data_IF_602354098260
#
_entry.id   IF_602354098260
#
_cell.length_a   1.000
_cell.length_b   1.000
_cell.length_c   1.000
_cell.angle_alpha   90.00
_cell.angle_beta   90.00
_cell.angle_gamma   90.00
#
_symmetry.space_group_name_H-M   'P 1'
#
loop_
_entity.id
_entity.type
_entity.pdbx_description
1 polymer ?
#
# COMPACT_ATOMS: atom_id res chain seq x y z
N UNK A 1 6.31 -3.05 15.35
CA UNK A 1 6.78 -1.67 14.74
C UNK A 1 5.31 -1.32 13.83
N UNK A 2 5.04 0.10 14.65
CA UNK A 2 3.88 1.08 13.79
C UNK A 2 4.39 2.07 12.93
N UNK A 3 3.88 2.33 11.84
CA UNK A 3 4.05 2.91 10.72
C UNK A 3 3.17 3.83 10.25
N UNK A 4 2.82 4.37 9.74
CA UNK A 4 2.14 5.37 9.00
C UNK A 4 2.60 5.17 7.06
N UNK A 5 1.55 4.56 6.52
CA UNK A 5 2.27 4.25 5.25
C UNK A 5 0.63 4.59 3.96
N UNK A 6 1.10 4.55 2.89
CA UNK A 6 0.02 5.07 1.72
C UNK A 6 -0.88 3.77 1.56
N UNK A 7 -1.76 3.87 1.09
CA UNK A 7 -2.76 2.82 0.21
C UNK A 7 -3.34 3.77 -0.96
N UNK A 8 -3.06 3.47 -2.33
CA UNK A 8 -4.01 3.64 -2.84
C UNK A 8 -5.03 3.14 -3.89
N UNK A 9 -6.02 3.47 -3.71
CA UNK A 9 -7.05 2.63 -4.60
C UNK A 9 -8.22 3.13 -5.59
N UNK A 10 -8.59 2.22 -6.43
CA UNK A 10 -9.77 3.12 -7.41
C UNK A 10 -11.06 3.53 -6.20
N UNK A 11 -12.03 4.97 -7.12
CA UNK A 11 -13.03 5.76 -6.11
C UNK A 11 -14.05 4.44 -5.74
N UNK A 12 -14.15 3.57 -6.38
CA UNK A 12 -14.90 2.05 -6.25
C UNK A 12 -14.76 1.60 -4.86
N UNK A 13 -13.78 0.89 -4.90
CA UNK A 13 -12.78 0.66 -3.72
C UNK A 13 -13.03 1.03 -2.44
N UNK A 14 -13.22 2.81 -2.28
CA UNK A 14 -13.31 3.33 -1.21
C UNK A 14 -14.39 3.16 -0.22
N UNK A 15 -15.42 3.02 -0.53
CA UNK A 15 -16.61 2.46 0.70
C UNK A 15 -16.46 1.25 0.75
N UNK A 16 -15.80 0.32 0.60
CA UNK A 16 -15.42 -1.29 0.48
C UNK A 16 -14.24 -0.62 2.09
N UNK A 17 -13.54 0.15 1.89
CA UNK A 17 -12.66 -0.28 2.84
C UNK A 17 -12.93 0.69 4.31
N UNK A 18 -13.86 1.67 3.66
CA UNK A 18 -14.35 2.25 4.63
C UNK A 18 -15.46 1.70 5.88
N UNK A 19 -16.53 0.61 4.90
CA UNK A 19 -17.11 -0.36 5.34
C UNK A 19 -16.14 -1.91 6.27
N UNK A 20 -15.05 -2.24 6.08
CA UNK A 20 -14.60 -3.04 5.99
C UNK A 20 -13.32 -3.35 6.39
N UNK A 21 -12.74 -2.59 6.27
CA UNK A 21 -11.35 -2.01 6.19
C UNK A 21 -10.42 -2.73 5.34
N UNK A 22 -9.49 -2.98 5.50
CA UNK A 22 -8.19 -4.00 4.13
C UNK A 22 -8.30 -5.19 4.33
N UNK A 23 -8.99 -5.87 3.34
CA UNK A 23 -9.56 -7.23 3.57
C UNK A 23 -8.36 -8.01 2.55
N UNK A 24 -7.50 -8.80 2.96
CA UNK A 24 -6.62 -9.36 1.63
C UNK A 24 -7.54 -10.45 0.84
N UNK A 25 -8.52 -10.66 1.50
CA UNK A 25 -8.87 -11.88 0.05
C UNK A 25 -9.16 -11.06 -1.41
N UNK A 26 -9.44 -9.49 -1.23
CA UNK A 26 -9.36 -9.03 -2.69
C UNK A 26 -7.77 -8.67 -3.14
N UNK A 27 -6.64 -9.41 -2.33
CA UNK A 27 -5.27 -8.89 -3.67
C UNK A 27 -5.16 -9.83 -4.08
N UNK A 28 -4.60 -9.52 -5.40
CA UNK A 28 -3.85 -10.26 -6.80
C UNK A 28 -4.09 -9.73 -7.87
N UNK A 29 -5.51 -8.51 -7.55
CA UNK A 29 -5.62 -7.87 -8.78
C UNK A 29 -4.68 -6.93 -9.49
N UNK A 30 -3.21 -6.98 -8.49
CA UNK A 30 -2.23 -6.09 -9.10
C UNK A 30 -1.04 -7.30 -9.27
N UNK A 31 0.04 -6.83 -8.99
CA UNK A 31 1.55 -7.93 -9.03
C UNK A 31 1.66 -8.20 -7.45
N UNK A 32 2.04 -9.66 -7.23
CA UNK A 32 2.21 -9.96 -6.21
C UNK A 32 3.71 -10.16 -6.02
N UNK A 33 4.29 -9.03 -6.89
CA UNK A 33 5.68 -9.53 -6.33
C UNK A 33 6.70 -10.04 -4.95
N UNK A 34 6.24 -9.24 -3.82
CA UNK A 34 6.46 -9.36 -2.45
C UNK A 34 5.73 -10.20 -1.30
N UNK A 35 4.26 -10.79 -2.43
CA UNK A 35 3.58 -11.66 -1.33
C UNK A 35 1.86 -11.55 -2.11
N UNK A 36 0.98 -12.42 -1.26
CA UNK A 36 -0.36 -11.95 -1.30
C UNK A 36 -1.05 -11.38 -0.53
N UNK A 37 -1.29 -10.28 -0.29
CA UNK A 37 -0.98 -9.81 0.77
C UNK A 37 -1.75 -8.22 0.43
N UNK A 38 -1.88 -6.92 1.05
CA UNK A 38 -2.45 -5.89 1.16
C UNK A 38 -1.08 -5.06 0.90
N UNK A 39 -0.62 -4.15 -0.38
CA UNK A 39 0.05 -3.40 -0.53
C UNK A 39 0.30 -1.72 0.10
N UNK A 40 1.14 -1.62 0.92
CA UNK A 40 1.64 -0.04 1.34
C UNK A 40 2.57 0.43 1.27
N UNK A 41 2.41 1.67 0.55
CA UNK A 41 3.59 2.38 0.57
C UNK A 41 4.26 3.21 2.02
N UNK A 42 5.13 3.69 1.64
CA UNK A 42 6.17 4.47 3.12
C UNK A 42 6.24 6.19 2.08
N UNK A 43 5.88 6.27 0.90
CA UNK A 43 5.60 6.90 0.44
C UNK A 43 4.29 7.37 -0.90
N UNK A 44 3.47 8.70 0.01
CA UNK A 44 2.14 8.84 -1.08
C UNK A 44 2.76 8.97 -2.47
N UNK A 45 3.78 9.44 -3.26
CA UNK A 45 3.68 9.13 -4.51
C UNK A 45 3.64 8.04 -5.06
N UNK A 46 3.95 6.78 -4.57
CA UNK A 46 3.69 5.32 -5.19
C UNK A 46 2.63 5.09 -5.23
N UNK A 47 1.47 5.33 -4.25
CA UNK A 47 0.31 5.39 -3.61
C UNK A 47 -0.46 6.45 -4.66
N UNK A 48 -0.16 7.06 -5.52
CA UNK A 48 -0.99 7.97 -6.16
C UNK A 48 -0.68 7.77 -7.62
N UNK A 49 -0.10 6.94 -8.23
CA UNK A 49 -0.09 6.54 -9.65
C UNK A 49 -1.49 6.39 -9.71
N UNK A 50 -1.34 6.79 -11.32
CA UNK A 50 -2.90 6.11 -11.92
C UNK A 50 -3.00 4.80 -11.89
N UNK A 51 -2.16 3.70 -12.10
CA UNK A 51 -2.29 1.99 -12.47
C UNK A 51 -3.11 1.97 -10.79
N UNK A 52 -2.47 2.26 -9.44
CA UNK A 52 -3.28 2.06 -8.23
C UNK A 52 -4.49 2.89 -7.56
N UNK A 53 -4.04 4.38 -8.05
CA UNK A 53 -5.31 4.90 -7.75
C UNK A 53 -5.68 5.81 -9.14
N UNK A 54 -6.37 5.21 -9.57
CA UNK A 54 -7.47 5.89 -11.10
C UNK A 54 -7.96 6.95 -10.75
N UNK A 55 -8.04 7.93 -11.70
CA UNK A 55 -8.49 9.18 -11.81
C UNK A 55 -10.41 9.01 -11.61
N UNK A 56 -11.22 9.35 -11.11
CA UNK A 56 -12.65 9.32 -11.45
C UNK A 56 -13.26 10.40 -12.93
N UNK A 57 -14.03 10.09 -13.50
CA UNK A 57 -14.42 11.19 -14.46
C UNK A 57 -14.14 12.61 -14.19
N UNK A 58 -13.66 13.20 -13.31
CA UNK A 58 -13.80 14.67 -12.61
C UNK A 58 -12.11 14.34 -12.53
N UNK A 59 -11.33 13.26 -12.78
CA UNK A 59 -10.01 13.77 -12.54
C UNK A 59 -9.57 13.85 -11.06
N UNK A 60 -10.40 13.32 -9.99
CA UNK A 60 -10.49 12.87 -8.60
C UNK A 60 -9.30 11.35 -8.52
N UNK A 61 -8.62 11.50 -7.56
CA UNK A 61 -7.96 10.24 -7.04
C UNK A 61 -8.10 10.36 -5.53
N UNK A 62 -8.09 9.12 -5.05
CA UNK A 62 -8.60 8.86 -3.58
C UNK A 62 -7.18 7.80 -3.41
N UNK A 63 -6.43 8.31 -1.98
CA UNK A 63 -5.76 7.22 -1.40
C UNK A 63 -6.09 7.66 0.49
N UNK A 64 -5.66 6.03 0.83
CA UNK A 64 -5.68 6.47 2.28
C UNK A 64 -4.14 6.66 2.71
N UNK A 65 -4.11 7.30 4.08
CA UNK A 65 -3.17 7.27 5.12
C UNK A 65 -3.62 6.11 6.05
N UNK A 66 -2.95 5.19 6.44
CA UNK A 66 -2.40 3.98 6.67
C UNK A 66 -2.17 3.92 8.05
N UNK A 67 -2.83 3.46 9.10
CA UNK A 67 -1.90 3.16 10.33
C UNK A 67 -1.60 1.43 10.42
N UNK A 68 -0.78 1.59 10.39
CA UNK A 68 -0.15 0.09 9.92
C UNK A 68 0.76 -0.63 11.22
N UNK A 69 0.42 -2.14 11.36
CA UNK A 69 1.15 -2.50 12.80
C UNK A 69 2.08 -3.80 11.50
N UNK A 70 3.25 -3.30 11.13
CA UNK A 70 4.34 -4.04 10.18
C UNK A 70 5.09 -5.48 11.50
N UNK A 71 4.92 -4.92 12.22
CA UNK A 71 6.09 -6.12 13.27
C UNK A 71 7.34 -5.99 12.72
N UNK A 72 7.50 -7.57 13.00
CA UNK A 72 9.31 -7.85 12.60
C UNK A 72 9.02 -8.11 10.63
N UNK A 73 9.25 -8.07 9.49
CA UNK A 73 9.21 -8.36 8.79
C UNK A 73 10.77 -9.06 8.22
N UNK A 74 10.26 -9.82 6.88
CA UNK A 74 11.29 -10.21 5.74
C UNK A 74 10.93 -9.53 4.65
N UNK A 75 12.08 -9.99 3.93
CA UNK A 75 11.99 -9.56 2.30
C UNK A 75 10.83 -10.74 1.79
N UNK A 76 9.77 -9.95 1.03
CA UNK A 76 8.66 -10.71 0.50
C UNK A 76 9.38 -11.93 -0.84
N UNK A 77 8.26 -12.68 -1.46
CA UNK A 77 8.60 -13.41 -2.16
C UNK A 77 7.48 -13.71 -3.12
N UNK A 78 7.53 -13.57 -4.68
CA UNK A 78 6.60 -13.44 -5.41
C UNK A 78 5.14 -14.52 -5.47
N UNK A 79 4.31 -14.06 -5.26
CA UNK A 79 3.13 -15.03 -4.95
C UNK A 79 2.93 -15.82 -3.72
N UNK A 80 4.40 -15.93 -2.82
CA UNK A 80 3.56 -16.36 -1.28
C UNK A 80 2.59 -16.20 -0.57
N UNK A 81 1.63 -17.18 -0.10
CA UNK A 81 0.90 -16.54 0.58
C UNK A 81 1.29 -16.53 1.78
N UNK A 82 1.78 -16.47 2.53
CA UNK A 82 2.55 -16.03 3.82
C UNK A 82 3.89 -15.93 3.94
N UNK A 83 4.31 -15.02 4.85
CA UNK A 83 5.63 -14.65 5.17
C UNK A 83 6.64 -15.68 5.47
N UNK A 84 7.78 -15.79 5.15
CA UNK A 84 8.65 -16.61 5.89
C UNK A 84 8.69 -17.03 7.22
N UNK A 85 9.38 -17.76 7.58
CA UNK A 85 9.26 -18.96 8.98
C UNK A 85 10.60 -17.78 9.87
N UNK A 86 10.14 -17.46 10.73
CA UNK A 86 11.00 -16.44 11.22
C UNK A 86 11.76 -17.12 12.72
N UNK A 87 11.21 -18.27 13.33
CA UNK A 87 11.45 -19.09 14.36
C UNK A 87 10.58 -20.78 14.25
N UNK A 88 11.56 -21.73 13.98
CA UNK A 88 11.47 -23.00 13.49
C UNK A 88 10.62 -23.44 14.84
N UNK A 89 11.35 -23.19 15.91
CA UNK A 89 10.89 -24.02 16.78
C UNK A 89 9.89 -23.84 17.65
N UNK A 90 9.54 -22.93 17.58
CA UNK A 90 7.57 -22.22 17.80
C UNK A 90 7.14 -22.03 17.00
N UNK A 91 7.27 -22.20 15.69
CA UNK A 91 6.13 -22.33 14.12
C UNK A 91 6.16 -20.78 14.20
N UNK A 92 6.86 -19.63 14.28
CA UNK A 92 6.33 -18.81 14.14
C UNK A 92 6.69 -18.08 13.09
N UNK A 93 5.51 -17.34 11.77
CA UNK A 93 6.23 -16.25 11.08
C UNK A 93 6.66 -15.02 11.35
N UNK A 94 7.02 -14.30 10.23
CA UNK A 94 7.35 -12.99 10.12
C UNK A 94 6.06 -12.56 10.05
N UNK A 95 5.54 -10.99 10.45
CA UNK A 95 4.26 -10.49 10.77
C UNK A 95 4.07 -9.60 9.36
N UNK A 96 4.99 -9.17 8.39
CA UNK A 96 4.54 -8.76 6.99
C UNK A 96 6.25 -8.51 6.16
N UNK A 97 5.87 -8.92 4.89
CA UNK A 97 7.20 -8.38 4.25
C UNK A 97 6.97 -7.38 3.17
N UNK A 98 8.40 -7.20 3.12
CA UNK A 98 8.98 -6.17 1.98
C UNK A 98 9.75 -6.30 0.72
N UNK A 99 9.81 -5.02 0.35
CA UNK A 99 10.32 -5.03 -1.05
C UNK A 99 11.68 -4.71 -1.15
N UNK A 100 12.63 -4.99 -0.11
CA UNK A 100 14.21 -4.72 0.25
C UNK A 100 14.66 -6.09 1.18
N UNK A 101 16.43 -6.53 1.06
CA UNK A 101 17.10 -6.90 1.41
C UNK A 101 16.82 -6.43 3.06
N UNK A 102 17.69 -7.43 3.59
CA UNK A 102 17.17 -7.19 5.47
C UNK A 102 18.68 -5.71 5.15
N UNK A 103 18.85 -4.47 6.64
CA UNK A 103 19.49 -3.64 6.85
C UNK A 103 19.25 -2.57 5.51
N UNK A 104 18.60 -2.71 4.23
CA UNK A 104 18.00 -1.81 3.67
C UNK A 104 16.58 -1.02 4.33
N UNK A 105 16.40 -0.11 3.80
CA UNK A 105 15.03 1.13 4.45
C UNK A 105 14.03 0.38 3.65
N UNK A 106 13.00 -0.43 3.59
CA UNK A 106 11.65 -0.28 2.74
C UNK A 106 10.70 0.90 2.20
N UNK A 107 10.01 0.50 1.22
CA UNK A 107 9.48 1.40 0.23
C UNK A 107 8.06 0.51 0.27
N UNK A 108 8.12 -0.33 0.49
CA UNK A 108 6.38 -1.29 0.30
C UNK A 108 6.49 -2.30 1.26
N UNK A 109 5.38 -2.49 1.68
CA UNK A 109 5.04 -2.95 3.03
C UNK A 109 3.67 -3.81 2.20
N UNK A 110 3.91 -5.46 3.00
CA UNK A 110 2.52 -6.33 2.54
C UNK A 110 2.29 -6.61 3.67
N UNK A 111 1.01 -6.55 4.13
CA UNK A 111 0.16 -7.20 5.37
C UNK A 111 -0.19 -8.37 4.92
N UNK A 112 -0.53 -9.47 6.18
CA UNK A 112 -0.80 -10.68 5.80
C UNK A 112 -2.27 -10.73 6.49
N UNK A 113 -2.81 -9.62 7.77
CA UNK A 113 -3.99 -9.97 8.29
C UNK A 113 -4.98 -8.72 8.62
N UNK A 114 -6.28 -9.14 8.60
CA UNK A 114 -6.73 -7.80 8.18
C UNK A 114 -6.84 -6.60 9.41
N UNK A 115 -6.39 -7.29 10.07
CA UNK A 115 -6.32 -6.60 11.47
C UNK A 115 -5.13 -5.69 11.81
N UNK A 116 -3.96 -5.77 10.88
CA UNK A 116 -2.74 -5.11 10.99
C UNK A 116 -2.46 -3.68 10.18
N UNK A 117 -4.06 -3.45 9.41
CA UNK A 117 -3.62 -1.85 8.72
C UNK A 117 -5.34 -1.16 9.36
N UNK A 118 -5.43 -0.05 9.79
CA UNK A 118 -7.05 0.49 10.04
C UNK A 118 -6.79 1.85 8.97
N UNK A 119 -7.30 2.49 7.91
CA UNK A 119 -7.50 3.62 7.75
C UNK A 119 -7.59 4.88 8.38
N UNK A 120 -6.73 5.04 8.14
CA UNK A 120 -7.32 6.56 9.55
C UNK A 120 -7.11 8.07 8.52
N UNK A 121 -7.00 8.26 7.45
CA UNK A 121 -7.76 9.43 7.02
C UNK A 121 -7.78 8.77 5.34
N UNK A 122 -8.98 9.35 4.35
CA UNK A 122 -9.37 9.51 3.33
C UNK A 122 -8.53 10.95 2.39
N UNK A 123 -7.61 10.79 1.28
CA UNK A 123 -7.49 11.99 0.78
C UNK A 123 -7.68 12.16 0.20
N UNK A 124 -8.60 13.16 -0.79
CA UNK A 124 -8.90 12.98 -2.23
C UNK A 124 -7.90 14.25 -2.74
N UNK A 125 -7.29 14.12 -4.24
CA UNK A 125 -6.63 14.85 -4.52
C UNK A 125 -6.90 14.89 -6.04
N UNK A 126 -6.23 15.93 -6.80
CA UNK A 126 -6.23 15.74 -8.41
C UNK A 126 -4.73 16.26 -8.93
N UNK A 127 -4.30 15.45 -10.00
CA UNK A 127 -2.93 15.43 -10.71
C UNK A 127 -3.02 16.61 -11.83
N UNK A 128 -2.07 18.03 -11.61
CA UNK A 128 -2.17 18.62 -13.11
C UNK A 128 -1.38 17.53 -13.82
N UNK A 129 -0.75 16.97 -13.81
CA UNK A 129 0.35 16.39 -14.98
C UNK A 129 0.20 15.00 -14.54
N UNK A 130 -0.18 13.92 -15.60
CA UNK A 130 -0.11 12.40 -15.08
C UNK A 130 0.41 11.56 -15.92
N UNK A 131 1.28 10.98 -15.31
CA UNK A 131 2.41 10.28 -15.43
C UNK A 131 1.77 9.74 -17.06
N UNK A 132 2.91 9.29 -17.77
CA UNK A 132 2.53 8.52 -18.92
C UNK A 132 3.43 7.24 -19.23
N UNK A 133 4.19 6.65 -17.71
CA UNK A 133 4.88 5.05 -18.11
C UNK A 133 4.65 5.16 -16.33
N UNK A 134 4.35 3.74 -16.45
CA UNK A 134 4.86 3.09 -15.35
C UNK A 134 5.93 3.10 -14.54
N UNK A 135 6.35 3.64 -12.88
CA UNK A 135 7.38 3.12 -12.45
C UNK A 135 8.18 1.95 -12.67
N UNK A 136 9.09 1.12 -13.23
CA UNK A 136 9.40 -0.27 -12.98
C UNK A 136 9.40 -0.41 -11.38
N UNK A 137 9.26 -1.38 -11.00
CA UNK A 137 9.62 -2.10 -9.59
C UNK A 137 11.19 -1.91 -9.38
N UNK A 138 11.08 -0.81 -8.09
CA UNK A 138 12.73 -0.35 -7.48
C UNK A 138 12.54 0.81 -8.52
N UNK A 139 12.40 1.76 -9.00
CA UNK A 139 12.50 3.09 -9.59
C UNK A 139 11.72 3.69 -9.07
N UNK A 140 12.49 5.05 -7.95
CA UNK A 140 11.28 5.64 -7.52
C UNK A 140 11.29 7.05 -8.68
N UNK A 141 10.16 7.37 -8.82
CA UNK A 141 10.04 8.01 -9.94
C UNK A 141 10.48 9.60 -9.72
N UNK A 142 11.36 9.28 -10.88
CA UNK A 142 12.02 10.97 -10.39
C UNK A 142 11.54 12.47 -10.98
N UNK A 143 10.96 12.23 -11.08
CA UNK A 143 9.50 13.26 -11.45
C UNK A 143 8.63 13.84 -10.70
N UNK A 144 9.11 15.31 -9.85
CA UNK A 144 8.04 15.75 -9.11
C UNK A 144 6.77 16.30 -9.57
N UNK A 145 5.53 15.64 -9.12
CA UNK A 145 4.16 15.90 -9.07
C UNK A 145 3.44 16.54 -8.49
N UNK A 146 3.04 18.05 -8.62
CA UNK A 146 2.18 18.70 -8.22
C UNK A 146 0.83 18.01 -7.98
N UNK A 147 0.50 18.06 -6.53
CA UNK A 147 -0.71 17.41 -6.21
C UNK A 147 -1.46 18.27 -5.33
N UNK A 148 -2.54 18.61 -6.16
CA UNK A 148 -3.51 19.35 -5.21
C UNK A 148 -4.66 18.90 -4.24
N UNK A 149 -4.42 18.81 -2.84
CA UNK A 149 -4.98 18.14 -2.29
C UNK A 149 -6.57 18.62 -1.91
N UNK A 150 -7.75 18.43 -2.33
CA UNK A 150 -8.87 18.77 -2.52
C UNK A 150 -9.55 18.81 -0.94
N UNK A 151 -9.47 17.40 -0.10
CA UNK A 151 -10.25 16.87 0.83
C UNK A 151 -9.11 16.02 1.43
N UNK A 152 -8.88 15.96 2.78
CA UNK A 152 -8.44 15.17 3.75
C UNK A 152 -9.54 14.83 4.81
N UNK A 153 -9.80 13.54 4.97
CA UNK A 153 -10.94 13.38 6.30
C UNK A 153 -10.49 12.46 7.29
N UNK A 154 -10.81 12.75 8.41
CA UNK A 154 -10.70 11.51 9.20
C UNK A 154 -11.33 10.44 9.16
N UNK A 155 -11.46 9.52 9.51
CA UNK A 155 -12.23 8.09 9.58
C UNK A 155 -12.55 7.63 10.94
N UNK A 156 -13.50 7.65 11.49
CA UNK A 156 -14.11 7.18 12.93
C UNK A 156 -13.85 6.03 13.13
#
# INVERSE_FOLDING_TARGET
MRCWLFHGCPGDIVPKILQQGFNRSFCGKNATFYGKGVYFARDAKYSTYPLYCRPDPQGVQSIFLVRAVVGQYCKGVKDALTPEVRDAAKNLLYDSTVDTDPGKEPSIYVTYHDAQAYPEYLIKFSQTNVPKAHPSAGEAPHRMYRHNILEAEGIE
#
